data_IF_598844892519
#
_entry.id   IF_598844892519
#
_cell.length_a   1.000
_cell.length_b   1.000
_cell.length_c   1.000
_cell.angle_alpha   90.00
_cell.angle_beta   90.00
_cell.angle_gamma   90.00
#
_symmetry.space_group_name_H-M   'P 1'
#
loop_
_entity.id
_entity.type
_entity.pdbx_description
1 polymer ?
#
# COMPACT_ATOMS: atom_id res chain seq x y z
N UNK A 1 -8.19 14.85 17.33
CA UNK A 1 -7.13 14.74 18.30
C UNK A 1 -6.07 13.89 18.46
N UNK A 2 -6.57 12.75 18.38
CA UNK A 2 -5.63 11.63 18.86
C UNK A 2 -5.06 11.19 17.19
N UNK A 3 -5.17 11.20 16.08
CA UNK A 3 -4.51 11.41 14.66
C UNK A 3 -3.41 12.15 14.59
N UNK A 4 -3.71 13.65 14.94
CA UNK A 4 -2.07 14.72 15.56
C UNK A 4 -1.90 14.18 16.20
N UNK A 5 -1.56 13.54 17.93
CA UNK A 5 -0.78 13.04 18.74
C UNK A 5 0.09 11.66 18.14
N UNK A 6 -0.67 10.99 17.57
CA UNK A 6 0.18 9.78 16.68
C UNK A 6 0.87 10.75 15.74
N UNK A 7 0.62 11.50 14.82
CA UNK A 7 1.32 12.06 13.80
C UNK A 7 2.88 12.99 14.32
N UNK A 8 2.59 13.59 15.43
CA UNK A 8 3.59 14.84 16.02
C UNK A 8 4.71 13.82 16.66
N UNK A 9 3.83 12.49 17.05
CA UNK A 9 4.83 11.56 17.45
C UNK A 9 5.48 11.00 16.90
N UNK A 10 5.38 10.97 15.51
CA UNK A 10 6.20 10.10 14.04
C UNK A 10 7.40 11.27 13.98
N UNK A 11 6.85 12.69 13.55
CA UNK A 11 7.58 14.02 12.76
C UNK A 11 9.11 13.78 13.80
N UNK A 12 8.90 13.24 15.13
CA UNK A 12 10.13 13.01 16.28
C UNK A 12 11.12 12.27 15.96
N UNK A 13 10.75 11.22 15.38
CA UNK A 13 11.60 9.65 15.12
C UNK A 13 12.04 10.36 13.26
N UNK A 14 11.43 10.69 12.37
CA UNK A 14 12.05 11.03 11.19
C UNK A 14 13.17 11.92 10.99
N UNK A 15 13.07 12.80 12.02
CA UNK A 15 14.78 13.36 11.94
C UNK A 15 15.53 13.52 13.18
N UNK A 16 15.64 12.39 13.51
CA UNK A 16 16.90 11.95 14.56
C UNK A 16 17.57 11.64 13.72
N UNK A 17 18.97 11.47 14.23
CA UNK A 17 20.47 10.76 13.67
C UNK A 17 20.64 9.01 14.49
N UNK A 18 20.11 8.25 13.26
CA UNK A 18 20.44 7.10 13.96
C UNK A 18 21.45 6.71 15.21
N UNK A 19 21.02 6.26 15.84
CA UNK A 19 22.15 5.90 17.25
C UNK A 19 23.13 4.82 16.30
N UNK A 20 24.84 4.63 16.98
CA UNK A 20 25.68 3.89 15.94
C UNK A 20 25.74 2.65 16.97
N UNK A 21 25.33 1.38 16.14
CA UNK A 21 25.34 0.04 16.61
C UNK A 21 26.86 -0.11 17.02
N UNK A 22 26.53 -0.44 18.64
CA UNK A 22 27.70 -0.92 19.37
C UNK A 22 27.84 -2.18 18.90
N UNK A 23 28.84 -2.49 18.50
CA UNK A 23 29.11 -4.22 18.29
C UNK A 23 29.57 -4.67 19.56
N UNK A 24 28.40 -6.02 19.66
CA UNK A 24 28.56 -6.84 20.76
C UNK A 24 29.39 -8.01 20.19
N UNK A 25 30.95 -8.19 20.37
CA UNK A 25 31.72 -9.39 19.96
C UNK A 25 30.39 -10.69 19.75
N UNK A 26 31.03 -11.58 18.74
CA UNK A 26 30.48 -12.75 18.59
C UNK A 26 31.28 -13.95 19.11
N UNK A 27 30.52 -14.79 19.97
CA UNK A 27 31.16 -15.75 20.71
C UNK A 27 31.48 -17.07 20.21
N UNK A 28 32.97 -17.31 19.83
CA UNK A 28 32.70 -18.30 18.62
C UNK A 28 32.92 -19.86 19.48
N UNK A 29 32.70 -20.06 20.41
CA UNK A 29 32.57 -21.46 20.48
C UNK A 29 31.40 -22.02 20.78
N UNK A 30 30.21 -22.06 19.93
CA UNK A 30 28.78 -22.70 20.31
C UNK A 30 28.49 -23.46 18.84
N UNK A 31 29.50 -23.81 17.77
CA UNK A 31 29.26 -24.82 16.69
C UNK A 31 29.35 -25.96 16.65
N UNK A 32 30.42 -26.38 17.17
CA UNK A 32 30.64 -27.57 17.39
C UNK A 32 29.55 -28.39 17.76
N UNK A 33 28.80 -28.80 18.51
CA UNK A 33 27.93 -29.20 19.14
C UNK A 33 26.84 -30.18 18.23
N UNK A 34 26.50 -30.28 17.17
CA UNK A 34 25.09 -30.36 16.22
C UNK A 34 25.24 -31.42 15.01
N UNK A 35 26.45 -31.91 15.22
CA UNK A 35 26.90 -32.92 13.78
C UNK A 35 26.61 -34.08 13.71
N UNK A 36 26.13 -35.01 14.86
CA UNK A 36 26.14 -35.97 15.41
C UNK A 36 24.83 -36.81 16.23
N UNK A 37 23.92 -36.43 15.64
CA UNK A 37 22.52 -37.32 15.98
C UNK A 37 21.46 -36.98 15.15
N UNK A 38 21.55 -38.01 13.90
CA UNK A 38 20.13 -37.82 12.75
C UNK A 38 20.29 -38.99 12.31
N UNK A 39 20.44 -40.03 12.27
CA UNK A 39 20.66 -41.31 11.28
C UNK A 39 20.10 -42.85 12.06
N UNK A 40 19.09 -42.65 12.27
CA UNK A 40 18.16 -44.57 12.40
C UNK A 40 16.94 -44.53 12.52
N UNK A 41 16.35 -45.38 11.66
CA UNK A 41 15.36 -45.98 11.85
C UNK A 41 14.13 -45.75 11.43
N UNK A 42 13.95 -46.15 9.88
CA UNK A 42 12.57 -46.99 9.42
C UNK A 42 11.99 -48.00 9.98
N UNK A 43 10.54 -47.98 10.45
CA UNK A 43 9.53 -48.58 10.64
C UNK A 43 8.25 -48.49 10.42
N UNK A 44 7.68 -49.25 9.44
CA UNK A 44 6.56 -49.25 8.76
C UNK A 44 5.48 -50.48 9.71
N UNK A 45 4.30 -49.41 9.27
CA UNK A 45 2.84 -50.44 9.17
C UNK A 45 1.65 -50.02 8.98
N UNK A 46 1.02 -50.30 8.35
CA UNK A 46 -0.19 -50.28 7.64
C UNK A 46 -1.14 -50.54 8.46
N UNK A 47 -2.88 -50.57 7.82
CA UNK A 47 -4.28 -50.61 8.29
C UNK A 47 -4.83 -49.67 9.36
N UNK A 48 -6.14 -48.93 8.80
CA UNK A 48 -7.04 -49.88 7.81
C UNK A 48 -8.10 -48.25 8.47
N UNK A 49 -8.72 -48.05 6.67
CA UNK A 49 -10.34 -47.56 6.67
C UNK A 49 -11.45 -47.81 8.05
N UNK A 50 -12.38 -46.58 8.31
CA UNK A 50 -13.38 -46.54 8.76
C UNK A 50 -14.13 -45.47 8.65
N UNK A 51 -15.47 -45.10 7.78
CA UNK A 51 -16.32 -43.82 8.03
C UNK A 51 -17.41 -44.10 8.20
N UNK A 52 -18.13 -42.66 9.00
CA UNK A 52 -19.34 -41.73 9.19
C UNK A 52 -20.07 -42.10 9.94
N UNK A 53 -21.25 -41.38 10.91
CA UNK A 53 -21.50 -39.90 10.04
C UNK A 53 -21.97 -39.13 10.98
N UNK A 54 -22.77 -37.95 10.85
CA UNK A 54 -23.25 -36.60 11.99
C UNK A 54 -24.31 -37.01 12.62
N UNK A 55 -24.13 -36.11 13.68
CA UNK A 55 -25.52 -35.50 14.64
C UNK A 55 -25.85 -34.56 14.53
N UNK A 56 -27.51 -34.34 14.26
CA UNK A 56 -28.04 -32.84 13.95
C UNK A 56 -29.25 -33.84 14.82
N UNK A 57 -29.79 -32.75 16.21
CA UNK A 57 -30.97 -33.21 16.91
C UNK A 57 -31.93 -31.45 17.22
N UNK A 58 -32.71 -30.61 16.66
CA UNK A 58 -33.76 -30.26 17.01
C UNK A 58 -33.90 -29.31 18.56
N UNK A 59 -34.43 -28.32 18.29
CA UNK A 59 -35.26 -27.36 19.05
C UNK A 59 -36.94 -27.77 19.66
N UNK A 60 -36.97 -27.76 20.68
CA UNK A 60 -38.88 -27.88 21.13
C UNK A 60 -39.15 -26.22 20.58
N UNK A 61 -40.83 -26.27 20.54
CA UNK A 61 -41.09 -24.98 20.44
C UNK A 61 -42.57 -24.79 21.37
N UNK A 62 -43.18 -23.83 21.97
CA UNK A 62 -44.69 -23.60 22.58
C UNK A 62 -44.82 -24.29 23.38
N UNK A 63 -46.38 -23.58 24.11
CA UNK A 63 -46.78 -22.24 23.56
C UNK A 63 -47.95 -21.18 24.82
N UNK A 64 -48.22 -20.42 23.87
CA UNK A 64 -49.77 -19.01 24.40
C UNK A 64 -49.55 -18.48 25.80
N UNK A 65 -50.46 -17.26 26.03
CA UNK A 65 -51.45 -16.98 25.32
C UNK A 65 -52.08 -15.65 25.40
N UNK A 66 -52.27 -14.86 25.54
CA UNK A 66 -53.07 -13.86 25.27
C UNK A 66 -53.40 -12.58 26.12
N UNK A 67 -53.38 -11.31 26.05
CA UNK A 67 -54.58 -10.18 25.83
C UNK A 67 -54.77 -9.24 25.27
N UNK A 68 -55.23 -8.67 24.28
CA UNK A 68 -55.65 -7.44 24.00
C UNK A 68 -56.00 -6.25 25.08
N UNK A 69 -55.54 -4.99 24.73
CA UNK A 69 -57.01 -3.81 24.96
C UNK A 69 -56.33 -2.63 23.92
N UNK A 70 -57.18 -2.20 23.82
CA UNK A 70 -57.52 -1.06 22.92
C UNK A 70 -57.38 0.44 24.00
N UNK A 71 -56.91 1.59 23.33
CA UNK A 71 -57.67 2.95 23.43
C UNK A 71 -56.47 3.69 22.66
N UNK A 72 -57.23 4.58 21.88
CA UNK A 72 -56.92 5.70 20.78
C UNK A 72 -58.21 6.37 21.08
N UNK A 73 -58.20 8.14 21.53
CA UNK A 73 -57.36 9.21 20.77
C UNK A 73 -56.53 9.89 20.97
N UNK A 74 -55.45 10.33 19.99
CA UNK A 74 -54.98 11.86 20.07
C UNK A 74 -54.69 13.27 21.51
N UNK A 75 -53.65 13.33 21.06
CA UNK A 75 -52.91 15.18 21.32
C UNK A 75 -52.12 15.47 20.44
N UNK A 76 -52.00 16.82 20.15
CA UNK A 76 -51.05 17.31 18.96
C UNK A 76 -50.11 17.93 19.88
N UNK A 77 -48.92 17.62 19.35
CA UNK A 77 -47.85 18.46 19.02
C UNK A 77 -46.47 17.94 18.41
N UNK A 78 -45.83 18.75 17.79
CA UNK A 78 -45.10 18.81 16.41
C UNK A 78 -43.97 17.44 16.31
N UNK A 79 -44.00 17.00 15.09
CA UNK A 79 -42.73 15.96 15.14
C UNK A 79 -41.36 17.04 15.21
N UNK A 80 -40.93 16.22 16.87
CA UNK A 80 -39.46 17.06 16.31
C UNK A 80 -38.70 16.15 15.08
N UNK A 81 -37.67 17.18 14.41
CA UNK A 81 -37.19 16.20 13.62
C UNK A 81 -36.33 15.29 13.93
N UNK A 82 -36.55 13.88 13.75
CA UNK A 82 -35.80 12.71 13.84
C UNK A 82 -34.37 13.09 13.23
N UNK A 83 -33.35 13.88 13.52
CA UNK A 83 -32.31 13.81 12.35
C UNK A 83 -31.55 12.58 12.11
N UNK A 84 -31.40 12.13 10.88
CA UNK A 84 -30.58 11.04 10.22
C UNK A 84 -29.87 10.88 11.12
N UNK A 85 -29.69 9.44 11.77
CA UNK A 85 -28.44 8.86 12.41
C UNK A 85 -27.42 9.21 11.04
N UNK A 86 -26.22 9.63 11.72
CA UNK A 86 -24.85 9.78 10.98
C UNK A 86 -23.63 8.82 10.66
N UNK A 87 -25.00 7.60 10.41
CA UNK A 87 -24.25 6.10 9.68
C UNK A 87 -23.90 6.49 8.28
N UNK A 88 -22.36 6.16 7.97
CA UNK A 88 -21.81 6.39 6.55
C UNK A 88 -22.23 5.63 5.54
N UNK A 89 -23.35 6.07 5.30
CA UNK A 89 -23.80 5.52 3.82
C UNK A 89 -22.68 5.88 2.54
N UNK A 90 -22.13 5.18 2.05
CA UNK A 90 -21.09 5.76 0.97
C UNK A 90 -21.98 5.70 -0.05
N UNK A 91 -21.82 7.19 -0.66
CA UNK A 91 -22.45 6.95 -1.90
C UNK A 91 -22.15 6.11 -3.10
N UNK A 92 -22.94 5.60 -4.03
CA UNK A 92 -23.01 5.04 -5.19
C UNK A 92 -21.41 4.94 -6.25
N UNK A 93 -21.05 6.20 -6.21
CA UNK A 93 -19.76 6.44 -6.45
C UNK A 93 -18.44 5.81 -5.87
N UNK A 94 -18.92 5.99 -4.95
CA UNK A 94 -17.55 5.28 -4.01
C UNK A 94 -18.04 3.64 -3.82
N UNK A 95 -18.71 3.43 -4.02
CA UNK A 95 -19.02 1.90 -3.81
C UNK A 95 -18.55 1.32 -5.44
N UNK A 96 -18.83 2.10 -6.05
CA UNK A 96 -18.38 1.91 -7.70
C UNK A 96 -16.59 1.88 -7.61
N UNK A 97 -16.26 2.94 -7.21
CA UNK A 97 -14.67 2.90 -7.32
C UNK A 97 -13.87 1.64 -6.14
N UNK A 98 -14.80 1.38 -5.12
CA UNK A 98 -13.84 0.16 -4.65
C UNK A 98 -14.09 -1.06 -5.00
N UNK A 99 -15.48 -1.25 -5.39
CA UNK A 99 -15.89 -2.75 -6.00
C UNK A 99 -14.46 -2.35 -7.37
N UNK A 100 -14.63 -1.44 -8.42
CA UNK A 100 -13.44 -1.67 -9.35
C UNK A 100 -12.08 -1.53 -9.23
N UNK A 101 -11.94 -1.39 -7.80
CA UNK A 101 -10.34 -1.07 -7.31
C UNK A 101 -10.07 -3.33 -6.72
N UNK A 102 -10.93 -3.61 -6.27
CA UNK A 102 -10.86 -5.18 -6.21
C UNK A 102 -10.81 -5.88 -7.43
N UNK A 103 -12.03 -5.68 -7.96
CA UNK A 103 -11.79 -6.27 -9.35
C UNK A 103 -10.91 -5.76 -10.32
N UNK A 104 -9.85 -4.81 -10.30
CA UNK A 104 -9.03 -4.55 -11.29
C UNK A 104 -7.61 -5.13 -10.88
N UNK A 105 -7.75 -5.19 -9.26
CA UNK A 105 -6.57 -5.39 -8.38
C UNK A 105 -6.78 -7.30 -8.23
N UNK A 106 -7.56 -7.47 -8.23
CA UNK A 106 -7.53 -9.18 -8.82
C UNK A 106 -7.67 -9.81 -10.00
N UNK A 107 -7.71 -9.04 -11.23
CA UNK A 107 -8.03 -9.88 -12.47
C UNK A 107 -7.31 -9.30 -13.39
N UNK A 108 -6.61 -7.57 -13.22
CA UNK A 108 -6.36 -6.78 -13.98
C UNK A 108 -7.54 -6.33 -15.20
N UNK A 109 -7.21 -5.16 -15.67
CA UNK A 109 -7.63 -3.64 -16.39
C UNK A 109 -8.48 -4.74 -17.31
N UNK A 110 -7.74 -5.89 -17.81
CA UNK A 110 -8.38 -6.14 -19.46
C UNK A 110 -9.61 -7.04 -19.08
N UNK A 111 -9.62 -8.20 -18.19
CA UNK A 111 -10.00 -9.23 -17.75
C UNK A 111 -11.29 -8.88 -17.08
N UNK A 112 -10.85 -7.50 -16.14
CA UNK A 112 -12.45 -7.14 -15.22
C UNK A 112 -13.30 -6.39 -16.44
N UNK A 113 -14.99 -6.65 -16.14
CA UNK A 113 -15.74 -6.47 -16.61
C UNK A 113 -16.79 -5.02 -15.83
N UNK A 114 -17.39 -4.44 -16.12
CA UNK A 114 -18.35 -3.46 -15.96
C UNK A 114 -19.84 -4.05 -14.76
N UNK A 115 -19.86 -5.31 -16.12
CA UNK A 115 -21.06 -6.01 -15.23
C UNK A 115 -20.91 -6.31 -13.74
N UNK A 116 -19.46 -6.92 -13.48
CA UNK A 116 -18.87 -7.44 -12.22
C UNK A 116 -18.72 -6.67 -11.36
N UNK A 117 -18.17 -5.49 -11.75
CA UNK A 117 -17.81 -4.25 -10.84
C UNK A 117 -19.08 -4.04 -10.24
N UNK A 118 -20.58 -3.75 -11.08
CA UNK A 118 -21.62 -3.24 -10.68
C UNK A 118 -22.12 -4.24 -10.21
N UNK A 119 -21.86 -5.72 -9.95
CA UNK A 119 -22.73 -6.86 -9.01
C UNK A 119 -22.03 -6.47 -7.54
N UNK A 120 -20.51 -6.23 -7.46
CA UNK A 120 -19.98 -6.19 -6.19
C UNK A 120 -20.41 -4.57 -5.72
N UNK A 121 -20.49 -3.76 -6.51
CA UNK A 121 -21.42 -2.50 -5.80
C UNK A 121 -22.49 -2.06 -5.52
N UNK A 122 -23.59 -2.84 -5.87
CA UNK A 122 -24.84 -3.42 -5.43
C UNK A 122 -25.45 -1.72 -6.26
N UNK A 123 -24.67 -1.56 -7.68
CA UNK A 123 -25.08 -0.52 -8.90
C UNK A 123 -25.60 -0.78 -9.94
N UNK A 124 -26.11 -0.70 -10.97
CA UNK A 124 -26.37 -0.50 -12.21
C UNK A 124 -25.32 -0.12 -12.94
N UNK A 125 -25.52 -1.05 -14.53
CA UNK A 125 -24.35 -0.15 -15.47
C UNK A 125 -24.71 1.52 -15.96
N UNK A 126 -25.81 1.70 -15.65
CA UNK A 126 -25.95 2.93 -15.80
C UNK A 126 -25.40 4.12 -14.94
N UNK A 127 -25.29 3.69 -13.58
CA UNK A 127 -24.64 4.49 -12.37
C UNK A 127 -23.01 4.65 -12.94
N UNK A 128 -22.30 3.76 -13.80
CA UNK A 128 -21.01 3.60 -13.85
C UNK A 128 -20.79 4.56 -15.19
N UNK A 129 -21.70 4.66 -16.01
CA UNK A 129 -21.62 5.54 -17.12
C UNK A 129 -22.15 7.04 -16.87
N UNK A 130 -22.90 7.05 -15.52
CA UNK A 130 -23.16 8.43 -14.75
C UNK A 130 -22.17 9.11 -14.44
N UNK A 131 -21.58 8.16 -13.56
CA UNK A 131 -20.60 9.04 -12.70
C UNK A 131 -18.71 8.47 -13.00
N UNK A 132 -18.54 7.97 -13.83
CA UNK A 132 -17.31 7.65 -15.23
C UNK A 132 -17.29 7.59 -16.53
N UNK A 133 -18.59 7.34 -16.88
CA UNK A 133 -18.49 7.11 -17.99
C UNK A 133 -18.17 5.80 -19.06
N UNK A 134 -17.04 5.51 -18.29
CA UNK A 134 -16.61 4.21 -19.55
C UNK A 134 -15.78 3.52 -18.24
N UNK A 135 -15.27 1.82 -18.71
CA UNK A 135 -14.06 1.26 -18.31
C UNK A 135 -12.89 1.99 -17.92
N UNK A 136 -12.54 2.51 -18.95
CA UNK A 136 -11.28 3.50 -18.98
C UNK A 136 -11.37 4.13 -18.03
N UNK A 137 -12.14 5.50 -17.87
CA UNK A 137 -12.39 6.24 -17.38
C UNK A 137 -12.61 6.14 -15.74
N UNK A 138 -13.18 5.03 -15.16
CA UNK A 138 -13.76 4.35 -14.38
C UNK A 138 -12.06 3.67 -13.36
N UNK A 139 -11.12 3.27 -14.03
CA UNK A 139 -9.67 2.55 -13.91
C UNK A 139 -8.93 4.25 -13.91
N UNK A 140 -8.72 4.77 -14.88
CA UNK A 140 -8.73 6.57 -14.11
C UNK A 140 -8.87 7.01 -12.79
N UNK A 141 -9.47 7.07 -12.50
CA UNK A 141 -10.23 7.82 -11.86
C UNK A 141 -9.84 6.96 -10.52
N UNK A 142 -9.26 5.94 -10.37
CA UNK A 142 -9.07 5.06 -9.25
C UNK A 142 -7.27 5.63 -8.97
N UNK A 143 -6.63 6.10 -9.94
CA UNK A 143 -5.63 6.49 -9.78
C UNK A 143 -5.15 8.00 -9.64
N UNK A 144 -6.79 8.97 -9.22
CA UNK A 144 -6.95 10.17 -9.34
C UNK A 144 -6.76 10.06 -7.33
N UNK A 145 -7.99 9.11 -6.76
CA UNK A 145 -8.08 9.13 -5.26
C UNK A 145 -6.65 8.12 -4.93
N UNK A 146 -6.00 7.47 -5.42
CA UNK A 146 -4.28 7.46 -4.90
C UNK A 146 -3.75 8.12 -4.97
N UNK A 147 -3.43 8.97 -5.65
CA UNK A 147 -2.31 9.81 -5.83
C UNK A 147 -3.09 10.75 -5.06
N UNK A 148 -3.89 11.92 -4.84
CA UNK A 148 -4.19 12.64 -3.80
C UNK A 148 -4.18 12.27 -2.45
N UNK A 149 -3.80 11.05 -1.90
CA UNK A 149 -3.87 10.48 -0.69
C UNK A 149 -2.27 9.93 -0.34
N UNK A 150 -1.98 10.39 -1.46
CA UNK A 150 -0.28 9.95 -1.20
C UNK A 150 -0.02 11.30 -1.28
N UNK A 151 0.11 12.30 -2.22
CA UNK A 151 0.36 13.75 -2.29
C UNK A 151 0.35 14.51 -1.09
N UNK A 152 -1.01 14.24 0.08
CA UNK A 152 -1.14 15.27 1.34
C UNK A 152 0.19 14.49 2.16
N UNK A 153 -0.03 12.92 2.92
CA UNK A 153 1.44 12.21 2.96
C UNK A 153 2.48 12.72 2.83
N UNK A 154 3.01 13.11 1.61
CA UNK A 154 4.34 13.66 0.96
C UNK A 154 4.49 15.08 1.31
N UNK A 155 3.38 15.69 1.64
CA UNK A 155 3.78 16.98 1.83
C UNK A 155 3.66 17.68 3.50
N UNK A 156 3.31 16.99 4.35
CA UNK A 156 2.74 17.28 5.56
C UNK A 156 4.08 17.07 6.93
N UNK A 157 5.57 16.93 6.28
CA UNK A 157 5.99 17.00 7.27
C UNK A 157 8.03 17.62 6.74
N UNK A 158 8.03 18.31 5.54
CA UNK A 158 9.25 19.03 5.03
C UNK A 158 9.13 21.05 5.08
N UNK A 159 10.14 21.12 5.78
CA UNK A 159 10.43 22.44 5.73
C UNK A 159 10.79 22.83 4.15
N UNK A 160 9.82 23.80 3.39
CA UNK A 160 10.00 24.43 2.45
C UNK A 160 12.14 24.24 1.71
N UNK A 161 12.82 24.63 2.96
CA UNK A 161 14.30 25.11 2.84
C UNK A 161 14.85 23.70 3.47
N UNK A 162 14.58 22.77 3.45
CA UNK A 162 15.32 21.50 3.64
C UNK A 162 16.13 21.18 2.63
N UNK A 163 17.23 20.86 3.50
CA UNK A 163 18.49 20.26 2.44
C UNK A 163 17.88 18.87 1.51
N UNK A 164 18.33 19.35 -0.06
CA UNK A 164 17.98 17.95 -0.84
C UNK A 164 18.51 16.80 -0.70
N UNK A 165 19.33 16.19 0.32
CA UNK A 165 19.56 15.52 0.85
C UNK A 165 18.64 14.51 2.10
N UNK A 166 18.30 15.44 2.76
CA UNK A 166 16.60 15.34 3.29
C UNK A 166 15.55 14.88 2.87
N UNK A 167 15.60 15.85 1.82
CA UNK A 167 14.21 16.10 0.96
C UNK A 167 14.42 14.61 -0.11
N UNK A 168 15.69 14.46 -0.27
CA UNK A 168 15.85 12.65 -0.74
C UNK A 168 15.08 11.72 0.00
N UNK A 169 16.17 11.58 1.49
CA UNK A 169 15.45 10.35 2.22
C UNK A 169 14.67 10.31 2.68
N UNK A 170 13.36 11.72 2.36
CA UNK A 170 12.08 11.87 3.27
C UNK A 170 11.19 11.40 1.79
N UNK A 171 11.58 11.21 0.31
CA UNK A 171 10.78 11.31 -0.78
C UNK A 171 11.00 9.32 -0.71
N UNK A 172 12.46 8.77 -0.47
CA UNK A 172 12.81 7.52 -0.62
C UNK A 172 11.38 6.57 0.66
N UNK A 173 11.31 7.34 1.60
CA UNK A 173 10.64 6.72 3.10
C UNK A 173 8.92 6.67 2.50
N UNK A 174 8.60 7.75 1.50
CA UNK A 174 7.50 7.89 1.25
C UNK A 174 7.01 6.67 0.44
N UNK A 175 7.79 6.76 -0.75
CA UNK A 175 7.76 6.02 -1.75
C UNK A 175 7.81 4.08 -1.36
N UNK A 176 8.66 3.47 -0.36
CA UNK A 176 8.42 2.63 0.34
C UNK A 176 6.85 2.70 1.09
N UNK A 177 6.70 3.33 1.85
CA UNK A 177 5.74 3.37 2.48
C UNK A 177 4.65 2.93 2.00
N UNK A 178 4.48 3.77 0.59
CA UNK A 178 3.03 3.29 -0.12
C UNK A 178 3.13 2.04 -1.25
N UNK A 179 4.57 1.45 -1.59
CA UNK A 179 4.63 0.65 -2.43
C UNK A 179 4.73 -0.66 -1.70
N UNK A 180 5.13 -0.47 0.21
CA UNK A 180 5.11 -1.88 0.68
C UNK A 180 3.87 -2.17 1.85
N UNK A 181 3.46 -1.14 1.83
CA UNK A 181 1.72 -0.98 2.98
C UNK A 181 2.14 -1.15 4.52
N UNK A 182 3.62 -0.26 4.57
CA UNK A 182 4.04 -1.27 5.81
C UNK A 182 3.45 -0.86 7.16
N UNK A 183 2.10 0.21 7.20
CA UNK A 183 1.23 0.57 8.45
C UNK A 183 -0.03 0.58 8.10
N UNK A 184 -0.84 -0.24 9.02
CA UNK A 184 -1.98 -0.43 9.10
C UNK A 184 -2.56 -0.69 7.74
N UNK A 185 -2.76 -2.01 8.06
CA UNK A 185 -3.36 -3.16 6.82
C UNK A 185 -4.66 -2.66 6.62
N UNK A 186 -4.74 -2.02 5.47
CA UNK A 186 -6.15 -2.01 4.99
C UNK A 186 -6.26 -2.80 3.45
N UNK A 187 -7.03 -3.47 2.81
CA UNK A 187 -6.32 -5.02 1.83
C UNK A 187 -6.68 -3.69 0.76
N UNK A 188 -7.94 -2.36 0.78
CA UNK A 188 -7.31 -1.10 -0.05
C UNK A 188 -5.89 -0.69 -0.48
N UNK A 189 -5.02 -0.07 0.57
CA UNK A 189 -3.81 0.12 0.49
C UNK A 189 -3.11 -0.88 -0.66
N UNK A 190 -3.20 -2.14 -0.19
CA UNK A 190 -2.46 -2.99 -0.88
C UNK A 190 -2.74 -3.16 -2.65
N UNK A 191 -4.28 -3.03 -2.71
CA UNK A 191 -4.80 -3.16 -4.03
C UNK A 191 -4.39 -2.14 -4.81
N UNK A 192 -4.52 -1.35 -4.33
CA UNK A 192 -4.06 0.33 -4.84
C UNK A 192 -2.39 -0.28 -5.37
N UNK A 193 -1.52 -0.29 -4.12
CA UNK A 193 0.34 -0.27 -4.92
C UNK A 193 -0.08 -1.57 -5.77
N UNK A 194 -0.69 -2.61 -6.18
CA UNK A 194 -0.58 -3.55 -6.94
C UNK A 194 -1.45 -3.18 -8.01
N UNK A 195 -2.56 -2.02 -8.22
CA UNK A 195 -2.42 -1.52 -9.80
C UNK A 195 -1.42 -0.21 -10.42
N UNK A 196 -1.01 -0.07 -9.14
CA UNK A 196 -0.20 1.39 -9.44
C UNK A 196 1.53 0.52 -10.29
N UNK A 197 1.66 -0.54 -9.59
CA UNK A 197 2.74 -1.56 -10.43
C UNK A 197 2.28 -2.28 -11.57
N UNK A 198 1.59 -2.81 -11.55
CA UNK A 198 0.91 -3.41 -12.49
C UNK A 198 0.89 -2.54 -13.84
N UNK A 199 -0.08 -1.37 -13.94
CA UNK A 199 0.44 -0.68 -15.10
C UNK A 199 1.91 -0.53 -15.37
N UNK A 200 2.84 -0.29 -14.42
CA UNK A 200 4.59 -0.41 -14.38
C UNK A 200 4.82 -1.27 -15.57
N UNK A 201 4.37 -2.63 -15.63
CA UNK A 201 5.01 -3.32 -15.99
C UNK A 201 4.03 -4.07 -17.60
N UNK A 202 2.77 -3.84 -17.02
CA UNK A 202 1.95 -4.37 -18.36
C UNK A 202 0.55 -2.97 -18.14
N UNK A 203 1.15 -1.93 -19.60
CA UNK A 203 0.55 -1.06 -19.55
C UNK A 203 -0.61 -0.77 -20.12
N UNK A 204 -1.44 -0.24 -19.78
CA UNK A 204 -2.99 -0.34 -20.48
C UNK A 204 -3.19 0.74 -21.24
N UNK A 205 -4.05 0.75 -22.09
CA UNK A 205 -4.43 2.13 -22.92
C UNK A 205 -4.76 3.52 -22.02
N UNK A 206 -5.15 3.47 -20.50
CA UNK A 206 -5.04 4.00 -19.59
C UNK A 206 -3.98 5.32 -19.63
N UNK A 207 -2.70 4.09 -19.36
CA UNK A 207 -1.44 4.66 -19.27
C UNK A 207 -1.12 6.10 -19.60
N UNK A 208 -1.27 6.82 -20.76
CA UNK A 208 -0.57 7.91 -21.15
C UNK A 208 -1.49 9.37 -20.63
N UNK A 209 -2.50 9.02 -20.01
CA UNK A 209 -3.82 9.51 -19.30
C UNK A 209 -3.02 9.72 -17.85
N UNK A 210 -2.73 8.23 -17.53
CA UNK A 210 -2.31 8.45 -15.68
C UNK A 210 -0.94 8.88 -15.91
N UNK A 211 -0.09 8.78 -16.73
CA UNK A 211 1.28 9.33 -16.77
C UNK A 211 0.90 10.94 -16.49
N UNK A 212 0.13 11.33 -17.27
CA UNK A 212 -0.04 13.11 -17.12
C UNK A 212 -0.73 13.54 -15.87
N UNK A 213 -1.40 13.02 -15.74
CA UNK A 213 -2.42 13.22 -14.43
C UNK A 213 -1.69 12.91 -12.58
N UNK A 214 -0.86 11.91 -13.08
CA UNK A 214 -0.84 11.61 -11.68
C UNK A 214 0.75 10.94 -11.54
N UNK A 215 1.50 10.30 -12.30
CA UNK A 215 3.07 10.46 -12.34
C UNK A 215 3.81 11.29 -12.81
N UNK A 216 3.47 12.63 -13.62
CA UNK A 216 4.69 13.77 -13.87
C UNK A 216 4.37 14.70 -12.98
N UNK A 217 3.43 14.97 -11.92
CA UNK A 217 3.57 15.70 -10.50
C UNK A 217 4.19 15.32 -9.68
N UNK A 218 4.34 13.86 -9.46
CA UNK A 218 5.29 13.11 -8.52
C UNK A 218 6.46 12.91 -9.46
N UNK A 219 6.98 12.64 -9.76
CA UNK A 219 8.00 12.73 -10.46
C UNK A 219 8.94 14.11 -11.14
N UNK A 220 8.29 15.18 -11.31
CA UNK A 220 8.78 16.03 -10.82
C UNK A 220 9.73 16.78 -9.68
N UNK A 221 8.99 16.47 -8.89
CA UNK A 221 9.52 16.22 -7.47
C UNK A 221 10.46 15.73 -7.39
N UNK A 222 10.78 14.44 -7.52
CA UNK A 222 12.15 13.69 -7.38
C UNK A 222 13.24 14.08 -7.89
N UNK A 223 12.72 14.80 -9.60
CA UNK A 223 13.36 15.33 -10.45
C UNK A 223 14.08 16.79 -10.27
N UNK A 224 13.17 17.29 -9.35
CA UNK A 224 13.42 18.75 -8.40
C UNK A 224 15.19 18.35 -7.20
N UNK A 225 14.51 17.45 -7.05
CA UNK A 225 15.51 16.93 -5.54
C UNK A 225 16.78 16.68 -6.07
N UNK A 226 16.47 16.15 -7.54
CA UNK A 226 18.43 15.15 -7.81
C UNK A 226 18.88 16.45 -8.93
N UNK A 227 18.22 16.64 -9.36
CA UNK A 227 18.70 17.67 -9.97
C UNK A 227 19.54 18.88 -8.83
N UNK A 228 18.72 19.26 -7.91
CA UNK A 228 19.66 20.29 -7.05
C UNK A 228 20.86 19.46 -6.27
N UNK A 229 20.63 17.92 -5.80
CA UNK A 229 22.04 17.32 -5.58
C UNK A 229 23.25 17.42 -6.96
N UNK A 230 22.70 17.63 -8.13
CA UNK A 230 23.30 17.16 -9.08
C UNK A 230 23.87 18.61 -9.48
N UNK A 231 23.51 19.76 -9.28
CA UNK A 231 23.75 21.18 -9.77
C UNK A 231 23.40 21.53 -11.15
N UNK A 232 22.04 20.56 -11.92
CA UNK A 232 21.77 20.60 -13.21
C UNK A 232 19.75 21.22 -13.36
N UNK A 233 19.40 20.53 -14.39
CA UNK A 233 17.67 20.72 -14.53
C UNK A 233 17.74 19.73 -14.30
N UNK A 234 15.95 19.90 -14.03
CA UNK A 234 14.94 18.24 -13.56
C UNK A 234 14.70 17.49 -14.68
N UNK A 235 14.94 18.12 -16.09
CA UNK A 235 15.08 17.42 -17.66
C UNK A 235 16.66 17.36 -17.89
N UNK A 236 17.72 17.01 -17.62
CA UNK A 236 18.95 17.08 -17.65
C UNK A 236 18.69 14.94 -17.71
N UNK A 237 19.28 14.59 -18.98
CA UNK A 237 19.32 13.46 -18.74
C UNK A 237 19.85 12.27 -17.63
N UNK A 238 20.94 13.13 -16.99
CA UNK A 238 21.84 12.41 -15.74
C UNK A 238 20.82 12.55 -14.45
N UNK A 239 20.08 13.59 -14.69
CA UNK A 239 18.79 13.65 -13.69
C UNK A 239 17.78 12.72 -13.77
N UNK A 240 17.17 12.20 -14.69
CA UNK A 240 16.12 11.76 -15.12
C UNK A 240 16.80 10.42 -14.94
N UNK A 241 18.13 10.17 -15.54
CA UNK A 241 18.92 8.36 -14.87
C UNK A 241 19.44 8.43 -13.35
N UNK A 242 19.68 9.30 -12.86
CA UNK A 242 19.51 9.07 -11.19
C UNK A 242 18.50 8.85 -10.42
N UNK A 243 17.37 9.43 -11.01
CA UNK A 243 15.96 9.22 -10.44
C UNK A 243 15.24 8.09 -10.72
N UNK A 244 15.51 7.58 -11.89
CA UNK A 244 15.53 6.27 -12.09
C UNK A 244 16.24 5.22 -11.49
N UNK A 245 17.48 5.58 -10.93
CA UNK A 245 17.98 4.43 -10.63
C UNK A 245 17.70 4.91 -9.10
N UNK A 246 17.47 5.79 -8.19
CA UNK A 246 16.54 5.14 -6.89
C UNK A 246 15.24 4.61 -7.08
N UNK A 247 14.51 5.27 -8.06
CA UNK A 247 12.94 4.38 -8.27
C UNK A 247 13.38 2.49 -8.63
N UNK A 248 14.33 2.23 -9.41
CA UNK A 248 14.94 1.11 -9.46
C UNK A 248 14.95 0.54 -8.30
N UNK A 249 15.75 0.79 -7.22
CA UNK A 249 16.45 0.27 -6.19
C UNK A 249 14.99 -0.18 -5.10
N UNK A 250 13.76 1.11 -4.98
CA UNK A 250 13.14 0.89 -4.22
C UNK A 250 12.00 -0.61 -4.44
N UNK A 251 11.83 -0.37 -5.86
CA UNK A 251 11.23 -1.37 -6.80
C UNK A 251 11.64 -2.75 -6.87
N UNK A 252 12.91 -2.89 -6.74
CA UNK A 252 13.58 -4.18 -6.60
C UNK A 252 12.99 -4.68 -5.54
N UNK A 253 13.21 -4.18 -4.40
CA UNK A 253 12.57 -4.81 -3.16
C UNK A 253 11.04 -5.12 -2.95
N UNK A 254 10.60 -4.81 -4.24
CA UNK A 254 9.26 -5.13 -4.30
C UNK A 254 9.04 -6.37 -5.18
N UNK A 255 9.36 -6.13 -6.29
CA UNK A 255 9.13 -7.01 -7.43
C UNK A 255 10.44 -8.92 -6.98
N UNK A 256 11.24 -8.12 -6.84
CA UNK A 256 11.90 -9.50 -6.36
C UNK A 256 12.03 -9.80 -4.96
N UNK A 257 10.72 -9.35 -3.87
CA UNK A 257 10.64 -10.46 -3.24
C UNK A 257 10.30 -11.45 -2.70
N UNK A 258 9.51 -11.93 -3.88
CA UNK A 258 9.41 -13.24 -3.63
C UNK A 258 11.07 -14.65 -4.12
N UNK A 259 11.43 -13.44 -4.50
CA UNK A 259 12.83 -14.92 -4.84
C UNK A 259 13.97 -14.28 -3.61
N UNK A 260 14.23 -13.02 -3.43
CA UNK A 260 15.00 -12.46 -2.10
C UNK A 260 14.19 -13.33 -0.66
N UNK A 261 13.43 -13.83 -0.48
CA UNK A 261 13.03 -14.60 0.82
C UNK A 261 12.79 -15.74 0.33
N UNK A 262 13.15 -16.26 -0.87
CA UNK A 262 14.24 -18.04 -0.91
C UNK A 262 15.41 -18.15 -0.96
N UNK A 263 16.18 -16.68 -1.68
CA UNK A 263 17.59 -16.74 -1.64
C UNK A 263 18.18 -16.37 0.12
N UNK A 264 17.09 -15.67 0.81
CA UNK A 264 17.86 -15.89 1.96
C UNK A 264 16.54 -15.71 3.20
N UNK A 265 16.46 -17.03 3.17
CA UNK A 265 15.19 -17.31 4.11
C UNK A 265 15.48 -17.14 5.93
N UNK A 266 16.89 -16.57 6.14
CA UNK A 266 16.85 -16.38 7.47
C UNK A 266 16.99 -14.91 7.67
N UNK A 267 16.58 -14.01 6.32
CA UNK A 267 16.22 -12.28 7.00
C UNK A 267 15.06 -12.24 7.18
N UNK A 268 15.18 -11.24 8.36
CA UNK A 268 13.74 -11.03 8.25
C UNK A 268 12.66 -9.89 7.73
N UNK A 269 11.50 -10.16 7.54
CA UNK A 269 10.55 -9.30 6.26
C UNK A 269 11.06 -8.27 6.62
N UNK A 270 10.47 -7.55 4.80
CA UNK A 270 11.20 -6.28 4.37
C UNK A 270 10.57 -4.75 5.05
N UNK A 271 9.54 -5.55 6.15
CA UNK A 271 8.47 -4.84 6.99
C UNK A 271 9.18 -4.18 8.03
N UNK A 272 10.35 -5.70 8.96
CA UNK A 272 10.68 -5.53 10.22
C UNK A 272 11.98 -4.82 9.49
N UNK A 273 12.47 -4.18 8.19
CA UNK A 273 13.89 -3.53 7.86
C UNK A 273 13.68 -2.33 7.24
N UNK A 274 12.37 -2.09 7.14
CA UNK A 274 12.02 -0.64 6.29
C UNK A 274 12.78 0.69 6.75
N UNK A 275 13.08 0.80 7.81
CA UNK A 275 14.10 1.90 8.09
C UNK A 275 15.43 1.79 7.76
N UNK A 276 16.25 0.41 8.19
CA UNK A 276 17.40 -0.12 7.52
C UNK A 276 17.31 -0.18 5.88
N UNK A 277 16.50 -0.32 5.27
CA UNK A 277 16.09 -0.44 3.90
C UNK A 277 16.43 0.87 3.23
N UNK A 278 15.32 1.84 4.30
CA UNK A 278 15.22 2.88 3.54
C UNK A 278 16.30 4.16 3.29
N UNK A 279 17.92 3.69 5.06
CA UNK A 279 18.61 4.02 5.07
C UNK A 279 19.70 3.82 3.77
N UNK A 280 19.48 2.71 3.72
CA UNK A 280 20.68 1.65 2.68
C UNK A 280 20.43 2.58 1.03
N UNK A 281 19.11 2.60 0.80
CA UNK A 281 18.86 3.39 -0.44
C UNK A 281 19.34 4.81 -0.68
N UNK A 282 18.84 5.34 0.64
CA UNK A 282 19.45 6.99 0.71
C UNK A 282 21.12 7.01 0.65
N UNK A 283 21.40 6.25 1.39
CA UNK A 283 23.35 6.46 1.10
C UNK A 283 24.07 5.60 0.25
N UNK A 284 23.23 4.62 -0.70
CA UNK A 284 23.75 4.61 -2.19
C UNK A 284 23.34 5.42 -3.27
N UNK A 285 22.09 5.39 -2.96
CA UNK A 285 21.75 7.16 -4.27
C UNK A 285 22.40 8.12 -3.69
N UNK A 286 23.01 8.72 -2.48
CA UNK A 286 23.58 10.11 -2.14
C UNK A 286 25.14 9.52 -2.92
N UNK A 287 26.02 8.35 -2.69
CA UNK A 287 27.16 8.10 -3.19
C UNK A 287 26.96 8.08 -4.70
N UNK A 288 25.84 7.67 -5.45
CA UNK A 288 25.92 7.45 -6.45
C UNK A 288 25.86 8.73 -7.31
N UNK A 289 24.83 9.42 -7.04
CA UNK A 289 24.54 10.68 -7.62
C UNK A 289 25.67 11.57 -6.84
N UNK A 290 26.43 11.97 -5.88
CA UNK A 290 27.84 12.41 -5.84
C UNK A 290 29.15 12.55 -6.89
N UNK A 291 29.04 10.87 -7.62
CA UNK A 291 29.95 10.47 -7.98
C UNK A 291 29.31 10.54 -9.65
N UNK A 292 27.96 11.01 -10.09
CA UNK A 292 27.53 11.38 -11.03
C UNK A 292 27.57 12.51 -11.29
N UNK A 293 27.62 13.48 -10.24
CA UNK A 293 27.96 15.27 -10.53
C UNK A 293 29.49 15.41 -10.72
N UNK A 294 30.35 14.75 -10.19
CA UNK A 294 32.03 14.37 -10.52
C UNK A 294 32.33 14.13 -11.59
N UNK A 295 31.17 13.40 -12.26
CA UNK A 295 31.94 12.65 -13.92
C UNK A 295 31.33 13.84 -14.74
N UNK A 296 30.25 14.59 -14.92
CA UNK A 296 29.54 14.94 -15.53
C UNK A 296 30.22 16.33 -16.35
N UNK A 297 31.25 16.11 -17.55
CA UNK A 297 32.26 16.77 -18.29
C UNK A 297 30.99 18.36 -18.42
N UNK A 298 30.09 18.55 -17.87
CA UNK A 298 28.99 19.66 -18.50
C UNK A 298 28.68 20.76 -17.54
N UNK A 299 30.24 21.20 -16.52
CA UNK A 299 30.57 22.02 -15.73
C UNK A 299 31.09 22.84 -16.97
N UNK A 300 30.83 24.33 -17.08
CA UNK A 300 31.97 25.41 -17.49
C UNK A 300 32.95 25.86 -16.86
#
# INVERSE_FOLDING_TARGET
>A
MAHRARVILRARIILQPAQPLQNRPIDSQRLEGQHQRSQTSSRRRKSTRRTEPPLTIAMPVKPNRRQSSTLKPENDQPRGQVLPDKGSHNSTRERLLQAALEVFAEQGYRAATIREICGRAEANVAAVHYHFGDKRKLYEAIYGHLFETLQERRTAFLPPDAAPEVRLRVHIRTLFEEIFCCEGNSDRQAQLSRLYLNEMVRPTEALDRIVSEHFEPDARRLYEIIAALLETTPTDPITIDCAASVIGQILYYHHALPILSRLHPDRPAVAERLDAIIEQVWLFSLGGIERAKQSNPTKP
#
